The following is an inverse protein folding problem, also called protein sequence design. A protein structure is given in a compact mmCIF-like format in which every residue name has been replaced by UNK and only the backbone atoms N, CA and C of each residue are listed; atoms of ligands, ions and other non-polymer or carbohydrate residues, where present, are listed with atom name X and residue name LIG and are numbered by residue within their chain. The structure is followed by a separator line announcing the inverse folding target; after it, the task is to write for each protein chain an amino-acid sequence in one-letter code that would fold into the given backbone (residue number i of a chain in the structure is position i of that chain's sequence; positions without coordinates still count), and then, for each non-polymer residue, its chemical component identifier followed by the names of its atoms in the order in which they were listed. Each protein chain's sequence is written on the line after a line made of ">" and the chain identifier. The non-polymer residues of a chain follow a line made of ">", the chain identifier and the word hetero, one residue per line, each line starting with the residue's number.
data_IF_192683771309
#
_entry.id   IF_192683771309
#
_cell.length_a   1.000
_cell.length_b   1.000
_cell.length_c   1.000
_cell.angle_alpha   90.00
_cell.angle_beta   90.00
_cell.angle_gamma   90.00
#
_symmetry.space_group_name_H-M   'P 1'
#
loop_
_entity.id
_entity.type
_entity.pdbx_description
1 polymer ?
#
# COMPACT_ATOMS: atom_id res chain seq x y z
N UNK A 1 45.55 -31.09 -66.00
CA UNK A 1 44.45 -31.10 -65.52
C UNK A 1 43.78 -30.32 -64.33
N UNK A 2 42.65 -29.69 -64.77
CA UNK A 2 42.94 -27.99 -64.19
C UNK A 2 41.50 -27.54 -64.03
N UNK A 3 40.86 -27.31 -62.39
CA UNK A 3 40.30 -26.25 -61.95
C UNK A 3 38.75 -26.59 -62.37
N UNK A 4 37.90 -26.90 -63.46
CA UNK A 4 36.20 -26.82 -63.41
C UNK A 4 35.99 -28.37 -62.90
N UNK A 5 36.15 -29.26 -62.65
CA UNK A 5 35.85 -30.27 -61.81
C UNK A 5 36.07 -30.35 -60.43
N UNK A 6 37.00 -29.49 -59.87
CA UNK A 6 36.95 -29.37 -58.39
C UNK A 6 35.62 -28.17 -57.64
N UNK A 7 35.58 -27.20 -58.54
CA UNK A 7 34.64 -26.20 -58.42
C UNK A 7 33.31 -27.01 -58.07
N UNK A 8 32.72 -27.79 -59.46
CA UNK A 8 31.59 -28.55 -59.28
C UNK A 8 31.21 -29.33 -58.57
N UNK A 9 32.03 -30.26 -58.17
CA UNK A 9 31.91 -31.03 -56.92
C UNK A 9 31.75 -30.03 -55.15
N UNK A 10 32.39 -29.18 -55.09
CA UNK A 10 32.27 -27.97 -54.39
C UNK A 10 30.89 -27.56 -54.19
N UNK A 11 29.95 -27.05 -55.01
CA UNK A 11 28.89 -26.49 -55.60
C UNK A 11 27.89 -27.75 -54.97
N UNK A 12 28.08 -29.15 -55.82
CA UNK A 12 26.77 -30.08 -55.26
C UNK A 12 27.31 -30.45 -53.71
N UNK A 13 28.20 -30.57 -53.26
CA UNK A 13 28.48 -30.63 -51.79
C UNK A 13 27.58 -29.66 -50.61
N UNK A 14 27.57 -28.45 -51.22
CA UNK A 14 26.71 -27.02 -50.51
C UNK A 14 25.39 -27.33 -51.01
N UNK A 15 24.87 -27.95 -51.89
CA UNK A 15 23.82 -28.02 -52.10
C UNK A 15 23.12 -28.94 -51.72
N UNK A 16 23.51 -30.02 -51.53
CA UNK A 16 22.97 -31.59 -50.77
C UNK A 16 23.39 -31.04 -49.25
N UNK A 17 23.97 -29.97 -48.16
CA UNK A 17 23.86 -29.28 -47.19
C UNK A 17 22.44 -28.79 -47.02
N UNK A 18 22.42 -27.95 -47.55
CA UNK A 18 21.55 -26.88 -47.49
C UNK A 18 19.81 -27.35 -48.32
N UNK A 19 19.88 -28.99 -48.56
CA UNK A 19 18.64 -29.67 -49.01
C UNK A 19 18.48 -30.27 -47.58
N UNK A 20 19.13 -30.25 -46.44
CA UNK A 20 19.33 -31.62 -45.55
C UNK A 20 18.93 -30.52 -43.99
N UNK A 21 18.98 -29.81 -44.58
CA UNK A 21 18.83 -28.53 -43.12
C UNK A 21 17.38 -27.88 -43.35
N UNK A 22 16.64 -28.19 -44.31
CA UNK A 22 15.24 -27.94 -44.54
C UNK A 22 14.22 -28.82 -44.02
N UNK A 23 14.65 -30.06 -43.92
CA UNK A 23 13.53 -31.16 -43.30
C UNK A 23 13.53 -31.00 -41.86
N UNK A 24 14.60 -30.63 -41.09
CA UNK A 24 14.38 -30.30 -39.53
C UNK A 24 13.35 -29.44 -39.07
N UNK A 25 12.62 -28.56 -39.45
CA UNK A 25 11.79 -27.82 -38.87
C UNK A 25 10.39 -28.18 -39.42
N UNK A 26 10.22 -29.40 -39.86
CA UNK A 26 8.46 -29.86 -39.88
C UNK A 26 8.37 -31.61 -39.25
N UNK A 27 8.10 -30.50 -37.80
CA UNK A 27 6.85 -31.95 -36.63
C UNK A 27 6.90 -31.05 -35.88
N UNK A 28 6.45 -30.07 -35.63
CA UNK A 28 5.56 -29.33 -34.46
C UNK A 28 4.36 -29.34 -35.04
N UNK A 29 3.03 -29.72 -35.50
CA UNK A 29 2.04 -29.59 -35.12
C UNK A 29 1.31 -29.47 -34.07
N UNK A 30 1.63 -27.66 -33.88
CA UNK A 30 1.08 -26.82 -32.46
C UNK A 30 -0.01 -26.74 -32.52
N UNK A 31 -0.94 -27.78 -32.59
CA UNK A 31 -2.42 -27.19 -31.79
C UNK A 31 -1.85 -26.55 -30.40
N UNK A 32 -2.54 -25.75 -31.09
CA UNK A 32 -2.55 -23.98 -29.80
C UNK A 32 -4.20 -24.68 -29.29
N UNK A 33 -4.07 -25.52 -27.98
CA UNK A 33 -4.63 -25.38 -27.29
C UNK A 33 -5.50 -24.25 -26.88
N UNK A 34 -6.16 -23.51 -26.76
CA UNK A 34 -6.61 -22.50 -26.48
C UNK A 34 -6.99 -22.85 -25.04
N UNK A 35 -6.52 -23.06 -24.09
CA UNK A 35 -6.72 -23.55 -22.76
C UNK A 35 -7.35 -22.25 -22.04
N UNK A 36 -8.67 -22.47 -21.57
CA UNK A 36 -9.39 -21.30 -20.94
C UNK A 36 -8.43 -20.43 -19.69
N UNK A 37 -8.26 -19.64 -19.87
CA UNK A 37 -7.57 -18.68 -18.93
C UNK A 37 -8.70 -18.51 -17.75
N UNK A 38 -8.32 -18.77 -17.21
CA UNK A 38 -9.39 -18.98 -15.67
C UNK A 38 -8.90 -17.37 -14.70
N UNK A 39 -9.05 -16.03 -15.61
CA UNK A 39 -8.81 -14.80 -15.22
C UNK A 39 -9.64 -15.39 -13.28
N UNK A 40 -8.36 -14.62 -12.85
CA UNK A 40 -8.89 -15.19 -11.02
C UNK A 40 -8.84 -12.92 -10.66
N UNK A 41 -10.39 -12.87 -10.81
CA UNK A 41 -10.76 -11.26 -10.17
C UNK A 41 -9.94 -11.31 -8.88
N UNK A 42 -8.98 -10.57 -8.69
CA UNK A 42 -8.64 -9.84 -7.21
C UNK A 42 -9.63 -9.19 -6.65
N UNK A 43 -10.24 -10.09 -5.40
CA UNK A 43 -11.06 -9.24 -4.76
C UNK A 43 -10.80 -7.88 -4.12
N UNK A 44 -11.51 -7.05 -4.35
CA UNK A 44 -11.97 -5.55 -4.04
C UNK A 44 -11.28 -5.54 -2.86
N UNK A 45 -10.50 -4.43 -2.57
CA UNK A 45 -10.02 -4.36 -0.99
C UNK A 45 -10.31 -2.53 -0.65
N UNK A 46 -10.72 -3.08 0.55
CA UNK A 46 -10.90 -1.35 1.14
C UNK A 46 -10.12 -0.45 1.16
N UNK A 47 -9.84 1.03 0.52
CA UNK A 47 -8.75 1.72 0.53
C UNK A 47 -9.22 3.03 1.52
N UNK A 48 -8.09 3.01 2.61
CA UNK A 48 -8.15 4.88 3.27
C UNK A 48 -8.04 6.03 2.71
N UNK A 49 -8.65 7.03 2.84
CA UNK A 49 -8.73 8.24 2.48
C UNK A 49 -8.41 9.17 3.68
N UNK A 50 -7.70 9.76 3.80
CA UNK A 50 -7.00 10.55 5.42
C UNK A 50 -7.17 12.18 4.55
N UNK A 51 -8.12 12.94 6.04
CA UNK A 51 -8.34 14.33 5.74
C UNK A 51 -8.20 14.98 7.16
N UNK A 52 -7.70 16.02 7.08
CA UNK A 52 -7.41 17.29 8.42
C UNK A 52 -9.26 17.45 9.06
N UNK A 53 -9.79 17.33 9.89
CA UNK A 53 -10.48 18.11 10.19
C UNK A 53 -10.45 18.41 11.77
N UNK A 54 -11.50 19.39 12.45
CA UNK A 54 -11.81 19.93 13.42
C UNK A 54 -12.71 19.47 14.53
N UNK A 55 -11.93 19.08 15.82
CA UNK A 55 -12.60 17.79 16.99
C UNK A 55 -12.28 19.49 18.30
N UNK A 56 -13.48 18.94 19.15
CA UNK A 56 -14.02 19.79 20.31
C UNK A 56 -13.19 19.02 21.42
N UNK A 57 -12.01 19.58 22.39
CA UNK A 57 -12.00 18.56 23.73
C UNK A 57 -12.96 18.27 24.35
N UNK A 58 -13.50 17.23 24.62
CA UNK A 58 -14.78 17.40 25.60
C UNK A 58 -14.23 16.72 26.87
N UNK A 59 -12.76 16.16 26.94
CA UNK A 59 -12.13 16.26 28.50
C UNK A 59 -10.60 15.72 28.72
N UNK A 60 -10.06 16.01 29.65
CA UNK A 60 -9.11 16.23 29.86
C UNK A 60 -8.55 15.80 31.00
N UNK A 61 -7.22 14.92 31.21
CA UNK A 61 -6.94 14.06 32.67
C UNK A 61 -5.39 14.38 32.47
N UNK A 62 -4.50 15.04 33.87
CA UNK A 62 -3.45 15.42 33.60
C UNK A 62 -3.09 14.64 34.85
N UNK A 63 -2.00 13.66 34.80
CA UNK A 63 -1.27 13.10 36.14
C UNK A 63 0.20 13.58 36.10
N UNK A 64 0.82 13.47 37.25
CA UNK A 64 2.47 14.53 37.22
C UNK A 64 2.68 13.20 38.57
N UNK A 65 3.25 12.10 38.43
CA UNK A 65 4.25 11.51 39.19
C UNK A 65 5.53 11.08 39.36
N UNK A 66 6.31 10.71 40.65
CA UNK A 66 7.31 10.43 40.40
C UNK A 66 7.63 8.65 40.74
N UNK A 67 8.91 8.31 39.86
CA UNK A 67 9.18 7.21 39.93
C UNK A 67 10.83 6.73 39.36
N UNK A 68 11.43 7.77 39.84
CA UNK A 68 13.12 7.38 40.10
C UNK A 68 13.27 8.79 39.12
N UNK A 69 12.29 9.12 38.09
CA UNK A 69 11.87 10.36 37.45
C UNK A 69 10.53 10.61 37.63
N UNK A 70 10.85 12.16 37.11
CA UNK A 70 9.27 12.74 36.99
C UNK A 70 8.61 12.18 35.83
N UNK A 71 7.44 11.59 35.91
CA UNK A 71 6.83 11.01 34.62
C UNK A 71 4.94 12.26 34.95
N UNK A 72 4.64 12.65 33.39
CA UNK A 72 3.83 13.33 33.17
C UNK A 72 2.30 12.66 32.18
N UNK A 73 1.57 12.27 32.54
CA UNK A 73 0.63 11.50 31.80
C UNK A 73 -0.43 12.14 32.18
N UNK A 74 -0.80 13.03 30.09
CA UNK A 74 -2.18 13.60 29.82
C UNK A 74 -3.10 12.92 28.77
N UNK A 75 -4.51 12.56 29.30
CA UNK A 75 -5.37 12.19 28.25
C UNK A 75 -6.17 12.73 28.27
N UNK A 76 -6.40 12.87 27.20
CA UNK A 76 -7.55 14.28 26.06
C UNK A 76 -8.88 13.01 25.33
N UNK A 77 -9.52 13.44 25.56
CA UNK A 77 -10.90 13.18 24.71
C UNK A 77 -11.50 13.82 24.07
N UNK A 78 -11.83 13.46 22.50
CA UNK A 78 -11.61 14.74 21.63
C UNK A 78 -13.48 14.49 20.61
N UNK A 79 -14.12 15.56 20.49
CA UNK A 79 -15.55 14.91 19.65
C UNK A 79 -16.00 15.65 18.28
N UNK A 80 -15.72 15.35 17.06
CA UNK A 80 -15.75 15.48 15.82
C UNK A 80 -17.82 15.58 15.83
N UNK A 81 -18.09 16.58 16.01
CA UNK A 81 -19.71 16.73 15.75
C UNK A 81 -20.48 16.57 14.39
N UNK A 82 -19.09 16.89 12.91
CA UNK A 82 -19.64 16.17 12.00
C UNK A 82 -19.58 15.14 11.50
N UNK A 83 -18.57 14.33 11.85
CA UNK A 83 -18.81 12.60 11.56
C UNK A 83 -19.46 12.06 13.40
N UNK A 84 -20.05 12.95 14.03
CA UNK A 84 -20.09 12.31 15.64
C UNK A 84 -19.41 11.02 16.47
N UNK A 85 -17.96 11.50 16.30
CA UNK A 85 -16.58 10.28 16.25
C UNK A 85 -16.16 10.92 17.60
N UNK A 86 -15.67 10.13 18.31
CA UNK A 86 -14.98 10.41 20.11
C UNK A 86 -13.85 9.66 19.33
N UNK A 87 -12.52 10.62 20.12
CA UNK A 87 -11.36 9.76 20.33
C UNK A 87 -10.57 10.10 21.91
N UNK A 88 -10.21 8.71 22.35
CA UNK A 88 -9.37 8.99 23.55
C UNK A 88 -7.59 9.09 23.26
N UNK A 89 -7.01 9.84 23.47
CA UNK A 89 -5.33 9.45 23.29
C UNK A 89 -5.04 9.85 24.65
N UNK A 90 -3.61 9.09 25.12
CA UNK A 90 -2.96 9.46 26.13
C UNK A 90 -1.82 9.14 25.78
N UNK A 91 -0.68 10.48 25.86
CA UNK A 91 0.63 10.58 26.10
C UNK A 91 0.89 10.88 27.32
N UNK A 92 2.53 10.06 27.77
CA UNK A 92 3.39 9.79 28.39
C UNK A 92 4.85 10.25 28.23
N UNK A 93 5.23 11.42 29.27
CA UNK A 93 6.66 11.71 29.17
C UNK A 93 7.52 11.38 30.14
N UNK A 94 8.46 11.21 29.88
CA UNK A 94 9.50 10.98 31.82
C UNK A 94 10.56 12.08 31.30
N UNK A 95 10.61 12.40 32.43
CA UNK A 95 11.66 13.82 32.20
C UNK A 95 11.31 15.08 32.99
N UNK A 96 12.14 16.05 32.95
CA UNK A 96 12.32 17.22 34.05
C UNK A 96 11.76 17.84 32.84
N UNK A 97 12.51 17.70 31.38
CA UNK A 97 12.30 19.31 30.87
C UNK A 97 11.46 18.59 29.45
N UNK A 98 10.67 19.46 28.80
CA UNK A 98 10.02 18.90 27.54
C UNK A 98 8.52 19.84 27.64
N UNK A 99 7.94 20.45 25.91
CA UNK A 99 7.37 20.34 25.70
C UNK A 99 6.66 19.44 24.83
N UNK A 100 5.01 19.10 26.32
CA UNK A 100 4.62 17.67 26.24
C UNK A 100 3.21 17.96 25.34
N UNK A 101 3.07 17.16 24.25
CA UNK A 101 1.84 17.05 23.75
C UNK A 101 0.55 17.32 24.32
N UNK A 102 -0.37 17.86 24.07
CA UNK A 102 -1.70 18.12 24.59
C UNK A 102 -1.81 19.36 26.21
N UNK A 103 -0.69 19.39 26.65
CA UNK A 103 -0.54 19.85 27.92
C UNK A 103 -1.27 21.35 28.09
N UNK A 104 -0.84 21.98 26.90
CA UNK A 104 -1.65 23.25 26.91
C UNK A 104 -3.13 22.97 26.50
N UNK A 105 -3.77 22.29 26.45
CA UNK A 105 -5.14 22.05 25.60
C UNK A 105 -6.16 22.27 27.18
N UNK A 106 -6.88 22.61 26.89
CA UNK A 106 -8.30 22.59 27.94
C UNK A 106 -9.77 21.81 27.01
N UNK A 107 -10.73 22.00 28.11
CA UNK A 107 -11.96 21.23 27.72
C UNK A 107 -12.28 22.46 27.27
N UNK A 108 -12.99 21.88 25.32
CA UNK A 108 -13.34 22.62 24.96
C UNK A 108 -12.69 23.93 23.37
N UNK A 109 -11.51 23.83 23.84
CA UNK A 109 -10.43 23.47 22.75
C UNK A 109 -10.80 22.89 21.25
N UNK A 110 -10.67 23.63 20.26
CA UNK A 110 -11.20 23.39 19.24
C UNK A 110 -9.54 22.89 18.52
N UNK A 111 -9.33 21.58 18.52
CA UNK A 111 -7.88 21.24 17.94
C UNK A 111 -8.01 20.53 16.72
N UNK A 112 -7.03 20.81 15.82
CA UNK A 112 -6.80 19.72 14.55
C UNK A 112 -6.83 18.12 14.73
N UNK A 113 -7.49 17.48 13.91
CA UNK A 113 -7.21 15.71 14.03
C UNK A 113 -6.98 15.80 12.52
N UNK A 114 -6.63 13.85 12.55
CA UNK A 114 -6.45 13.55 11.34
C UNK A 114 -8.07 12.11 11.01
N UNK A 115 -8.53 12.29 10.05
CA UNK A 115 -9.91 11.17 10.03
C UNK A 115 -9.30 10.21 9.33
N UNK A 116 -9.72 8.95 9.45
CA UNK A 116 -9.47 8.00 7.93
C UNK A 116 -10.90 7.60 7.75
N UNK A 117 -10.60 7.51 6.69
CA UNK A 117 -12.25 6.84 5.86
C UNK A 117 -11.96 5.60 5.08
N UNK A 118 -12.37 4.69 5.42
CA UNK A 118 -12.13 3.18 4.65
C UNK A 118 -13.64 3.34 3.68
N UNK A 119 -13.33 2.65 2.26
CA UNK A 119 -14.53 2.76 1.51
C UNK A 119 -13.97 2.05 0.33
N UNK A 120 -14.96 1.10 -0.39
CA UNK A 120 -14.48 0.47 -1.60
C UNK A 120 -14.99 1.34 -2.58
N UNK A 121 -13.95 1.27 -3.53
CA UNK A 121 -14.12 2.34 -4.45
C UNK A 121 -14.79 2.22 -5.48
N UNK A 122 -15.33 0.57 -6.43
CA UNK A 122 -16.05 0.40 -7.02
C UNK A 122 -17.58 0.76 -6.76
N UNK A 123 -17.79 0.55 -5.58
CA UNK A 123 -19.29 1.34 -4.76
C UNK A 123 -19.58 2.49 -4.41
N UNK A 124 -18.13 3.16 -3.83
CA UNK A 124 -17.71 4.04 -3.04
C UNK A 124 -18.71 4.33 -1.54
N UNK A 125 -18.92 2.72 -1.07
CA UNK A 125 -19.88 2.20 0.17
C UNK A 125 -18.83 2.52 1.34
N UNK A 126 -18.81 3.23 2.00
CA UNK A 126 -17.65 3.61 3.27
C UNK A 126 -17.93 2.24 3.98
N UNK A 127 -16.76 1.78 4.64
CA UNK A 127 -16.85 0.41 5.34
C UNK A 127 -16.55 0.81 6.72
N UNK A 128 -15.57 1.78 7.18
CA UNK A 128 -15.08 2.28 8.25
C UNK A 128 -15.23 3.70 8.72
N UNK A 129 -14.71 4.61 9.80
CA UNK A 129 -14.54 5.77 10.35
C UNK A 129 -14.46 6.00 11.60
N UNK A 130 -12.74 6.59 11.26
CA UNK A 130 -12.15 7.08 12.78
C UNK A 130 -11.52 8.02 12.89
N UNK A 131 -10.95 8.84 13.81
CA UNK A 131 -10.49 10.13 13.90
C UNK A 131 -8.79 8.84 14.21
N UNK A 132 -8.03 8.87 13.33
CA UNK A 132 -6.83 8.35 13.40
C UNK A 132 -5.99 8.96 13.87
N UNK A 133 -5.19 10.55 14.02
CA UNK A 133 -4.65 11.02 14.80
C UNK A 133 -5.15 12.47 15.30
N UNK A 134 -4.91 12.67 16.60
CA UNK A 134 -4.78 14.39 17.08
C UNK A 134 -3.67 14.98 17.28
N UNK A 135 -3.56 16.27 16.58
CA UNK A 135 -2.20 17.18 16.40
C UNK A 135 -2.00 17.33 17.83
#
# INVERSE_FOLDING_TARGET
>A
MTSKKMILMRICSIVLLLATSLSAFCSCDLELSEQPQTYFEIPEQPKAYFEDIYVVVTDIDKKEYFAGTTIREVTIEVYSKDYNLTKRVTETYKGMFGNMPYMEYEKGDTIRARLCTTFMESTGQIVDRYIDKVY
#
